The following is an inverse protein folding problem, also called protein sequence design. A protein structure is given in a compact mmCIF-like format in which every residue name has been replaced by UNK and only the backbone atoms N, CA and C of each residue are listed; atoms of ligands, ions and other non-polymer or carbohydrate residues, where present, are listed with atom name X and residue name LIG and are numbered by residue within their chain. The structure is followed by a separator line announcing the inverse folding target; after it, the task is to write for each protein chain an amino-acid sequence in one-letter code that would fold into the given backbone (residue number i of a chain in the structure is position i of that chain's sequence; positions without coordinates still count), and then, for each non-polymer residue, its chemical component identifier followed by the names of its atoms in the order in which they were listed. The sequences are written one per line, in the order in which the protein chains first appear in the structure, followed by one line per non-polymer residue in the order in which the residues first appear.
data_IF_833094998715
#
_entry.id   IF_833094998715
#
_cell.length_a   1.000
_cell.length_b   1.000
_cell.length_c   1.000
_cell.angle_alpha   90.00
_cell.angle_beta   90.00
_cell.angle_gamma   90.00
#
_symmetry.space_group_name_H-M   'P 1'
#
loop_
_entity.id
_entity.type
_entity.pdbx_description
1 polymer ?
#
# COMPACT_ATOMS: atom_id res chain seq x y z
N UNK A 1 -27.21 -23.70 22.46
CA UNK A 1 -26.76 -22.77 21.39
C UNK A 1 -25.13 -22.35 21.33
N UNK A 2 -23.96 -22.48 21.12
CA UNK A 2 -23.10 -22.15 21.48
C UNK A 2 -23.10 -20.40 20.35
N UNK A 3 -23.35 -19.52 20.70
CA UNK A 3 -23.40 -18.27 20.10
C UNK A 3 -22.07 -17.90 20.27
N UNK A 4 -20.92 -18.23 19.27
CA UNK A 4 -19.41 -17.42 18.70
C UNK A 4 -19.47 -15.91 18.76
N UNK A 5 -19.89 -15.55 19.75
CA UNK A 5 -20.23 -13.87 19.75
C UNK A 5 -18.69 -13.18 19.87
N UNK A 6 -18.52 -12.85 18.50
CA UNK A 6 -17.20 -11.74 18.15
C UNK A 6 -17.54 -10.38 19.03
N UNK A 7 -16.47 -9.36 19.71
CA UNK A 7 -16.89 -8.58 19.91
C UNK A 7 -16.36 -7.73 18.68
N UNK A 8 -15.96 -7.97 18.09
CA UNK A 8 -15.46 -7.25 16.75
C UNK A 8 -15.27 -7.71 15.77
N UNK A 9 -15.78 -7.80 14.40
CA UNK A 9 -15.14 -7.84 13.00
C UNK A 9 -14.55 -6.94 12.25
N UNK A 10 -12.89 -7.27 12.06
CA UNK A 10 -12.37 -6.84 11.54
C UNK A 10 -12.32 -6.73 9.48
N UNK A 11 -12.52 -6.19 8.93
CA UNK A 11 -12.32 -5.92 7.66
C UNK A 11 -10.62 -5.90 6.93
N UNK A 12 -10.53 -6.87 6.83
CA UNK A 12 -9.49 -6.80 5.73
C UNK A 12 -7.78 -7.50 7.08
N UNK A 13 -6.80 -7.98 6.61
CA UNK A 13 -5.71 -8.78 7.10
C UNK A 13 -4.34 -8.15 6.73
N UNK A 14 -4.67 -7.32 6.17
CA UNK A 14 -3.17 -6.01 5.96
C UNK A 14 -2.15 -5.91 7.43
N UNK A 15 -1.23 -5.02 7.49
CA UNK A 15 -0.65 -4.73 8.35
C UNK A 15 -1.48 -3.61 9.82
N UNK A 16 -2.29 -3.06 9.33
CA UNK A 16 -3.31 -2.06 10.34
C UNK A 16 -4.79 -2.85 10.87
N UNK A 17 -5.12 -4.54 9.86
CA UNK A 17 -6.28 -4.87 10.49
C UNK A 17 -5.11 -5.91 11.38
N UNK A 18 -4.11 -6.91 11.01
CA UNK A 18 -2.78 -7.71 12.13
C UNK A 18 -2.73 -6.58 13.78
N UNK A 19 -2.58 -5.27 13.05
CA UNK A 19 -1.98 -4.91 14.14
C UNK A 19 -3.30 -4.28 15.31
N UNK A 20 -4.15 -3.84 14.89
CA UNK A 20 -5.37 -4.28 15.66
C UNK A 20 -6.37 -5.18 16.53
N UNK A 21 -6.17 -6.17 15.46
CA UNK A 21 -6.39 -7.46 16.20
C UNK A 21 -5.78 -8.09 17.00
N UNK A 22 -4.52 -8.12 17.33
CA UNK A 22 -3.28 -8.24 18.52
C UNK A 22 -3.77 -7.24 19.24
N UNK A 23 -4.11 -6.63 19.27
CA UNK A 23 -4.27 -4.99 20.04
C UNK A 23 -5.65 -5.40 20.92
N UNK A 24 -6.53 -5.75 20.18
CA UNK A 24 -7.80 -6.28 20.96
C UNK A 24 -7.44 -7.86 21.33
N UNK A 25 -7.20 -8.47 20.47
CA UNK A 25 -6.88 -10.10 21.68
C UNK A 25 -6.09 -9.80 22.82
N UNK A 26 -4.68 -8.78 22.91
CA UNK A 26 -4.46 -8.57 24.49
C UNK A 26 -5.03 -8.20 25.46
N UNK A 27 -6.14 -7.74 25.20
CA UNK A 27 -7.27 -7.05 26.19
C UNK A 27 -8.23 -7.81 26.19
N UNK A 28 -8.46 -9.33 25.84
CA UNK A 28 -9.25 -10.59 25.87
C UNK A 28 -10.42 -10.03 25.05
N UNK A 29 -10.51 -9.25 23.91
CA UNK A 29 -11.57 -9.01 23.16
C UNK A 29 -11.77 -10.40 21.95
N UNK A 30 -12.99 -10.85 21.28
CA UNK A 30 -13.00 -11.83 20.56
C UNK A 30 -12.96 -11.22 19.36
N UNK A 31 -12.18 -11.23 18.17
CA UNK A 31 -11.76 -11.30 17.25
C UNK A 31 -12.12 -12.29 15.59
N UNK A 32 -13.06 -11.33 14.97
CA UNK A 32 -13.54 -12.37 13.69
C UNK A 32 -12.38 -11.36 12.94
N UNK A 33 -11.90 -11.38 11.80
CA UNK A 33 -11.10 -10.96 10.61
C UNK A 33 -11.51 -11.59 9.48
N UNK A 34 -12.28 -10.48 8.34
CA UNK A 34 -12.03 -11.23 7.29
C UNK A 34 -11.52 -10.85 6.28
N UNK A 35 -11.00 -11.69 5.03
CA UNK A 35 -9.97 -11.50 4.22
C UNK A 35 -10.64 -11.79 2.93
N UNK A 36 -10.16 -10.70 1.91
CA UNK A 36 -10.43 -11.40 0.27
C UNK A 36 -9.72 -12.35 -0.32
N UNK A 37 -8.49 -12.18 -0.02
CA UNK A 37 -7.89 -13.16 -0.32
C UNK A 37 -7.38 -14.11 -0.06
N UNK A 38 -6.40 -15.23 -0.36
CA UNK A 38 -6.21 -16.39 0.48
C UNK A 38 -5.28 -16.50 1.54
N UNK A 39 -4.52 -15.54 1.45
CA UNK A 39 -3.09 -15.22 2.45
C UNK A 39 -3.32 -13.35 3.35
N UNK A 40 -2.82 -13.71 4.32
CA UNK A 40 -2.91 -12.49 5.32
C UNK A 40 -1.58 -11.62 4.94
N UNK A 41 -1.38 -10.20 5.35
CA UNK A 41 -0.28 -9.54 5.48
C UNK A 41 -0.80 -8.23 4.48
N UNK A 42 -1.73 -8.39 3.70
CA UNK A 42 -2.44 -7.10 2.79
C UNK A 42 -1.11 -6.94 1.58
N UNK A 43 -0.78 -5.40 0.71
CA UNK A 43 0.23 -5.33 0.08
C UNK A 43 1.55 -5.54 1.00
N UNK A 44 1.64 -5.23 1.94
CA UNK A 44 2.91 -5.25 2.84
C UNK A 44 3.52 -6.92 2.88
N UNK A 45 2.55 -7.61 3.15
CA UNK A 45 2.85 -9.33 2.93
C UNK A 45 3.63 -9.47 1.63
N UNK A 46 2.94 -8.57 0.39
CA UNK A 46 3.77 -9.31 -0.90
C UNK A 46 5.42 -8.52 -1.12
N UNK A 47 5.58 -7.49 -0.36
CA UNK A 47 7.30 -6.62 -0.14
C UNK A 47 8.27 -7.53 0.08
N UNK A 48 9.54 -7.81 -0.78
CA UNK A 48 10.73 -8.54 -0.27
C UNK A 48 11.43 -8.14 0.93
N UNK A 49 11.67 -6.75 0.80
CA UNK A 49 11.90 -6.37 2.18
C UNK A 49 11.41 -4.91 2.23
N UNK A 50 11.10 -4.73 3.93
CA UNK A 50 10.17 -3.65 4.28
C UNK A 50 11.49 -2.64 5.39
N UNK A 51 10.82 -1.06 4.38
CA UNK A 51 12.30 -0.29 5.04
C UNK A 51 11.07 0.36 6.49
N UNK A 52 12.12 0.37 7.55
CA UNK A 52 13.29 0.63 8.23
C UNK A 52 13.05 -1.16 8.52
N UNK A 53 12.32 -2.09 8.43
CA UNK A 53 12.73 -3.13 9.46
C UNK A 53 13.97 -4.02 8.65
N UNK A 54 13.76 -3.97 7.59
CA UNK A 54 14.98 -4.60 6.77
C UNK A 54 14.69 -6.36 6.76
N UNK A 55 13.42 -7.32 6.93
CA UNK A 55 12.68 -8.04 7.07
C UNK A 55 11.45 -8.01 6.13
N UNK A 56 11.68 -9.10 5.43
CA UNK A 56 10.08 -9.28 4.57
C UNK A 56 9.06 -8.83 4.91
N UNK A 57 8.17 -8.92 4.12
CA UNK A 57 6.79 -7.93 4.68
C UNK A 57 5.95 -8.99 5.24
N UNK A 58 6.05 -10.77 4.71
CA UNK A 58 5.45 -11.76 5.61
C UNK A 58 6.38 -11.93 6.68
N UNK A 59 7.18 -11.69 7.50
CA UNK A 59 7.96 -11.52 8.76
C UNK A 59 7.46 -10.77 9.52
N UNK A 60 7.40 -9.69 8.77
CA UNK A 60 6.81 -8.51 9.59
C UNK A 60 5.19 -8.73 9.84
N UNK A 61 4.50 -9.43 8.85
CA UNK A 61 3.01 -9.33 9.21
C UNK A 61 2.75 -10.68 10.25
N UNK A 62 3.86 -11.27 10.00
CA UNK A 62 3.78 -13.20 10.89
C UNK A 62 3.94 -12.35 12.51
N UNK A 63 4.88 -11.42 12.86
CA UNK A 63 5.49 -10.80 13.88
C UNK A 63 4.34 -9.60 14.90
N UNK A 64 3.86 -9.60 13.57
CA UNK A 64 2.67 -8.74 14.97
C UNK A 64 1.50 -9.53 15.18
N UNK A 65 1.16 -10.60 14.49
CA UNK A 65 -0.31 -11.65 14.80
C UNK A 65 0.50 -12.96 14.55
N UNK A 66 0.74 -13.40 15.99
CA UNK A 66 0.95 -14.56 15.93
C UNK A 66 -0.31 -15.98 15.30
N UNK A 67 -0.02 -16.95 14.47
CA UNK A 67 -1.17 -17.84 13.78
C UNK A 67 -1.97 -18.25 14.70
N UNK A 68 -1.68 -18.72 16.12
CA UNK A 68 -2.15 -19.43 17.25
C UNK A 68 -2.31 -18.67 18.36
N UNK A 69 -3.02 -17.12 17.98
CA UNK A 69 -4.00 -15.90 19.30
C UNK A 69 -5.40 -16.92 18.79
N UNK A 70 -5.70 -17.01 20.39
CA UNK A 70 -6.98 -17.59 20.51
C UNK A 70 -7.91 -17.38 20.73
N UNK A 71 -7.90 -15.99 20.86
CA UNK A 71 -8.63 -14.89 20.53
C UNK A 71 -9.25 -14.53 18.98
N UNK A 72 -8.62 -14.93 18.00
CA UNK A 72 -8.95 -14.32 16.69
C UNK A 72 -9.05 -15.27 15.84
N UNK A 73 -9.98 -15.05 15.01
CA UNK A 73 -10.14 -16.10 13.89
C UNK A 73 -9.92 -15.51 12.43
N UNK A 74 -9.68 -16.25 11.79
CA UNK A 74 -9.70 -15.56 10.42
C UNK A 74 -9.85 -16.11 9.28
N UNK A 75 -11.00 -15.55 8.60
CA UNK A 75 -11.58 -16.07 7.48
C UNK A 75 -10.96 -15.58 5.94
N UNK A 76 -10.15 -16.48 5.75
CA UNK A 76 -9.86 -15.63 4.07
C UNK A 76 -10.65 -16.33 2.83
N UNK A 77 -10.56 -15.71 1.93
CA UNK A 77 -11.30 -15.88 0.95
C UNK A 77 -13.17 -15.10 0.78
N UNK A 78 -12.93 -14.41 2.20
CA UNK A 78 -14.37 -13.36 2.57
C UNK A 78 -14.70 -12.38 2.08
N UNK A 79 -14.77 -11.90 1.44
CA UNK A 79 -15.38 -10.31 0.67
C UNK A 79 -16.28 -9.97 1.16
N UNK A 80 -16.23 -8.84 2.31
CA UNK A 80 -16.93 -7.80 2.71
C UNK A 80 -18.01 -7.13 1.42
N UNK A 81 -19.53 -7.29 1.41
CA UNK A 81 -19.84 -6.25 0.37
C UNK A 81 -20.27 -4.88 1.00
N UNK A 82 -21.01 -5.54 2.38
CA UNK A 82 -21.69 -4.47 2.72
C UNK A 82 -21.92 -4.49 4.32
N UNK A 83 -22.47 -3.34 5.16
CA UNK A 83 -22.47 -3.48 6.47
C UNK A 83 -24.28 -2.56 7.01
N UNK A 84 -24.83 -3.59 7.87
CA UNK A 84 -25.89 -3.00 8.21
C UNK A 84 -25.75 -2.83 10.13
N UNK A 85 -26.61 -1.81 10.56
CA UNK A 85 -27.26 -1.85 11.66
C UNK A 85 -28.42 -2.54 12.00
N UNK A 86 -27.91 -3.34 13.08
CA UNK A 86 -28.96 -3.93 13.42
C UNK A 86 -29.68 -3.46 15.06
N UNK A 87 -30.83 -4.00 15.05
CA UNK A 87 -31.98 -3.41 15.89
C UNK A 87 -31.49 -3.41 17.31
N UNK A 88 -30.38 -4.14 17.56
CA UNK A 88 -29.83 -4.15 19.15
C UNK A 88 -28.74 -3.39 18.99
N UNK A 89 -28.35 -2.02 18.16
CA UNK A 89 -27.31 -1.45 17.60
C UNK A 89 -26.03 -2.14 17.47
N UNK A 90 -25.72 -3.30 17.26
CA UNK A 90 -25.00 -3.70 16.75
C UNK A 90 -24.69 -3.96 14.94
N UNK A 91 -23.52 -4.20 14.91
CA UNK A 91 -22.73 -4.57 13.40
C UNK A 91 -23.05 -6.02 12.78
N UNK A 92 -23.68 -6.11 11.19
CA UNK A 92 -23.49 -7.28 10.85
C UNK A 92 -22.47 -6.51 9.28
N UNK A 93 -22.01 -7.56 8.67
CA UNK A 93 -20.89 -7.38 7.80
C UNK A 93 -21.71 -8.92 6.95
N UNK A 94 -22.09 -8.21 5.66
CA UNK A 94 -22.06 -9.42 4.96
C UNK A 94 -21.35 -9.93 3.50
N UNK A 95 -20.97 -10.36 3.44
CA UNK A 95 -19.66 -11.40 2.30
C UNK A 95 -20.34 -11.68 1.22
N UNK A 96 -19.92 -11.40 -0.29
CA UNK A 96 -19.98 -11.26 -1.30
C UNK A 96 -20.19 -13.49 -1.47
N UNK A 97 -20.03 -14.17 -0.80
CA UNK A 97 -20.23 -15.73 -1.00
C UNK A 97 -21.77 -16.10 -0.22
N UNK A 98 -22.20 -14.51 0.67
CA UNK A 98 -23.70 -14.84 1.01
C UNK A 98 -23.51 -15.27 2.66
N UNK A 99 -22.32 -15.32 3.06
CA UNK A 99 -22.42 -15.57 4.58
C UNK A 99 -22.51 -14.05 5.65
N UNK A 100 -22.73 -14.11 6.74
CA UNK A 100 -23.43 -12.52 7.37
C UNK A 100 -22.63 -13.23 8.41
N UNK A 101 -21.82 -11.64 9.14
CA UNK A 101 -21.09 -12.33 10.73
C UNK A 101 -21.59 -10.70 10.97
N UNK A 102 -21.93 -10.82 12.50
CA UNK A 102 -22.56 -9.86 13.26
C UNK A 102 -21.41 -9.70 14.92
N UNK A 103 -21.25 -8.25 15.35
CA UNK A 103 -20.51 -8.24 16.28
C UNK A 103 -21.06 -6.54 16.63
N UNK A 104 -20.62 -6.53 18.11
CA UNK A 104 -20.97 -5.00 18.27
C UNK A 104 -20.45 -3.66 17.51
N UNK A 105 -19.31 -4.39 17.23
CA UNK A 105 -18.33 -3.32 16.63
C UNK A 105 -17.89 -3.91 15.03
N UNK A 106 -17.67 -2.59 14.10
CA UNK A 106 -16.63 -3.64 12.68
C UNK A 106 -15.37 -2.49 12.79
N UNK A 107 -14.05 -2.80 12.71
CA UNK A 107 -13.32 -1.79 12.10
C UNK A 107 -12.77 -2.17 10.74
N UNK A 108 -12.64 -0.98 9.83
CA UNK A 108 -12.44 -1.45 8.61
C UNK A 108 -11.02 -1.02 8.63
N UNK A 109 -10.18 -1.76 7.81
CA UNK A 109 -8.79 -2.00 7.36
C UNK A 109 -8.22 -2.28 6.51
N UNK A 110 -9.39 -1.80 5.27
CA UNK A 110 -9.29 -2.27 3.63
C UNK A 110 -8.70 -2.08 3.23
N UNK A 111 -7.69 -0.96 3.69
CA UNK A 111 -5.73 -0.73 3.06
C UNK A 111 -6.67 -0.04 1.53
N UNK A 112 -5.81 0.30 0.39
CA UNK A 112 -5.81 1.31 -1.00
C UNK A 112 -5.81 0.16 -2.06
N UNK A 113 -6.14 0.93 -2.71
CA UNK A 113 -5.99 0.03 -3.92
C UNK A 113 -4.09 0.90 -4.72
N UNK A 114 -4.33 -0.31 -5.67
CA UNK A 114 -2.55 0.34 -6.37
C UNK A 114 -3.01 1.10 -7.49
N UNK A 115 -2.75 2.30 -8.12
CA UNK A 115 -2.79 3.03 -9.40
C UNK A 115 -2.81 1.76 -10.29
N UNK A 116 -4.01 1.89 -11.59
CA UNK A 116 -3.50 1.38 -12.51
C UNK A 116 -2.85 1.98 -13.86
N UNK A 117 -1.40 1.45 -14.23
CA UNK A 117 -0.73 2.37 -14.99
C UNK A 117 -1.16 2.18 -15.79
N UNK A 118 -1.91 1.78 -16.66
CA UNK A 118 -2.78 1.61 -18.11
C UNK A 118 -3.08 2.93 -18.50
N UNK A 119 -3.33 3.46 -17.28
CA UNK A 119 -3.84 4.85 -17.63
C UNK A 119 -2.82 6.04 -17.71
N UNK A 120 -2.05 5.70 -17.95
CA UNK A 120 -0.91 6.61 -18.11
C UNK A 120 0.07 6.05 -19.49
N UNK A 121 -0.96 5.82 -20.59
CA UNK A 121 -0.45 5.43 -22.12
C UNK A 121 0.83 5.66 -22.27
N UNK A 122 1.00 7.52 -22.26
CA UNK A 122 2.28 7.79 -22.80
C UNK A 122 3.79 7.11 -21.95
N UNK A 123 3.02 6.02 -20.76
CA UNK A 123 4.51 5.67 -20.00
C UNK A 123 4.43 4.18 -20.76
N UNK A 124 4.09 3.43 -21.53
CA UNK A 124 3.74 2.40 -22.25
C UNK A 124 3.63 1.20 -21.32
N UNK A 125 2.96 1.15 -20.28
CA UNK A 125 2.58 -0.12 -19.40
C UNK A 125 1.92 -0.84 -19.82
N UNK A 126 2.08 -2.07 -20.40
CA UNK A 126 1.44 -3.26 -20.59
C UNK A 126 0.93 -3.27 -22.42
N UNK A 127 2.35 -1.88 -23.57
CA UNK A 127 2.23 -1.88 -24.53
C UNK A 127 3.96 -2.36 -24.39
N UNK A 128 4.79 -1.93 -24.25
CA UNK A 128 6.57 -1.91 -24.28
C UNK A 128 6.96 -3.04 -23.46
N UNK A 129 7.47 -3.94 -24.01
CA UNK A 129 8.62 -5.03 -23.02
C UNK A 129 9.27 -3.80 -22.28
N UNK A 130 9.52 -4.66 -21.08
CA UNK A 130 10.54 -3.68 -20.16
C UNK A 130 9.76 -2.54 -19.16
N UNK A 131 9.19 -1.85 -19.56
CA UNK A 131 8.21 -1.14 -18.70
C UNK A 131 7.57 -1.88 -17.74
N UNK A 132 7.60 -1.92 -16.32
CA UNK A 132 7.55 -2.63 -14.88
C UNK A 132 7.01 -1.44 -14.15
N UNK A 133 6.09 -2.27 -13.13
CA UNK A 133 5.65 -1.27 -11.76
C UNK A 133 6.61 -1.69 -10.68
N UNK A 134 6.68 -0.71 -9.66
CA UNK A 134 7.22 -1.33 -8.49
C UNK A 134 6.15 -2.32 -7.69
N UNK A 135 5.35 -2.99 -8.21
CA UNK A 135 4.58 -3.66 -7.87
C UNK A 135 5.20 -5.76 -9.01
N UNK A 136 5.60 -5.03 -10.10
CA UNK A 136 5.25 -6.18 -10.78
C UNK A 136 6.92 -6.69 -10.55
N UNK A 137 8.10 -5.88 -10.43
CA UNK A 137 9.40 -5.84 -9.29
C UNK A 137 9.18 -6.60 -8.15
N UNK A 138 8.83 -6.29 -7.50
CA UNK A 138 8.43 -7.00 -6.00
C UNK A 138 7.66 -8.47 -6.22
N UNK A 139 7.11 -8.74 -6.73
CA UNK A 139 5.91 -9.88 -7.12
C UNK A 139 7.63 -11.13 -7.58
N UNK A 140 7.79 -10.40 -8.83
CA UNK A 140 8.95 -10.98 -9.45
C UNK A 140 10.37 -11.51 -8.48
N UNK A 141 11.01 -10.67 -7.50
CA UNK A 141 12.09 -10.75 -6.53
C UNK A 141 11.32 -11.57 -5.51
N UNK A 142 9.87 -12.24 -5.19
CA UNK A 142 9.34 -13.25 -4.43
C UNK A 142 9.16 -14.39 -4.86
N UNK A 143 9.04 -14.15 -6.12
CA UNK A 143 9.49 -15.80 -6.74
C UNK A 143 11.10 -16.57 -7.13
N UNK A 144 12.01 -15.27 -6.51
CA UNK A 144 13.22 -15.48 -6.46
C UNK A 144 13.93 -15.27 -8.26
N UNK A 145 12.96 -14.40 -9.18
CA UNK A 145 13.19 -14.33 -10.20
C UNK A 145 13.71 -12.51 -10.69
N UNK A 146 14.40 -12.94 -11.59
CA UNK A 146 15.16 -11.44 -12.08
C UNK A 146 14.95 -10.94 -13.60
N UNK A 147 14.18 -9.49 -13.06
CA UNK A 147 13.91 -8.78 -14.10
C UNK A 147 14.87 -8.21 -15.39
N UNK A 148 15.56 -8.51 -16.49
CA UNK A 148 16.66 -8.37 -17.46
C UNK A 148 17.86 -9.67 -16.67
N UNK A 149 17.20 -10.78 -16.29
CA UNK A 149 18.20 -11.90 -16.15
C UNK A 149 18.89 -12.16 -17.24
N UNK A 150 20.27 -12.32 -17.77
CA UNK A 150 21.24 -12.09 -19.14
C UNK A 150 21.77 -10.80 -19.93
N UNK A 151 21.35 -9.84 -19.15
CA UNK A 151 21.80 -8.75 -20.15
C UNK A 151 22.90 -8.51 -19.07
N UNK A 152 23.85 -8.41 -19.71
CA UNK A 152 25.16 -7.48 -19.30
C UNK A 152 24.95 -5.80 -18.69
N UNK A 153 25.31 -5.87 -17.79
CA UNK A 153 25.36 -3.87 -17.08
C UNK A 153 23.78 -2.97 -17.70
N UNK A 154 23.18 -3.83 -17.15
CA UNK A 154 21.44 -3.45 -17.44
C UNK A 154 21.30 -1.94 -16.66
N UNK A 155 20.41 -1.14 -17.57
CA UNK A 155 19.84 -0.12 -17.27
C UNK A 155 19.17 0.39 -16.60
N UNK A 156 18.63 1.07 -15.50
CA UNK A 156 17.19 1.17 -15.03
C UNK A 156 16.66 2.60 -14.90
N UNK A 157 15.29 3.17 -15.17
CA UNK A 157 15.07 3.87 -15.21
C UNK A 157 14.12 4.05 -14.29
N UNK A 158 14.12 4.60 -12.71
CA UNK A 158 12.79 4.40 -11.99
C UNK A 158 11.94 6.10 -11.79
N UNK A 159 10.37 5.91 -12.16
CA UNK A 159 10.10 6.97 -12.23
C UNK A 159 9.12 7.14 -11.37
N UNK A 160 8.85 8.33 -10.53
CA UNK A 160 8.25 8.46 -8.88
C UNK A 160 6.82 8.74 -9.75
N UNK A 161 5.85 9.18 -8.93
CA UNK A 161 4.62 9.87 -8.79
C UNK A 161 4.04 9.41 -9.99
N UNK A 162 3.81 7.86 -10.39
CA UNK A 162 2.97 7.33 -11.48
C UNK A 162 1.43 7.46 -10.52
N UNK A 163 0.44 8.22 -10.71
CA UNK A 163 -0.62 7.68 -10.42
C UNK A 163 -1.21 8.67 -8.90
N UNK A 164 0.14 9.81 -8.90
CA UNK A 164 -0.23 10.58 -7.88
C UNK A 164 0.25 11.62 -8.51
N UNK A 165 -0.40 13.09 -6.98
CA UNK A 165 0.12 14.86 -7.72
C UNK A 165 -0.06 15.07 -9.23
N UNK A 166 -1.25 14.29 -9.92
CA UNK A 166 -1.65 14.12 -11.01
C UNK A 166 -3.55 14.33 -11.72
N UNK A 167 -3.01 15.83 -12.06
CA UNK A 167 -4.63 16.17 -12.56
C UNK A 167 -5.61 15.41 -13.63
N UNK A 168 -4.37 14.92 -14.23
CA UNK A 168 -4.88 14.49 -15.91
C UNK A 168 -5.51 12.93 -15.30
N UNK A 169 -4.81 12.23 -14.17
CA UNK A 169 -6.04 11.00 -13.79
C UNK A 169 -6.38 11.37 -11.73
N UNK A 170 -7.30 12.82 -12.15
CA UNK A 170 -8.05 13.05 -11.24
C UNK A 170 -7.57 13.07 -9.57
N UNK A 171 -5.91 12.31 -9.68
CA UNK A 171 -5.57 11.72 -8.08
C UNK A 171 -4.42 12.99 -7.75
N UNK A 172 -5.18 14.29 -6.90
CA UNK A 172 -4.10 15.59 -6.69
C UNK A 172 -3.52 15.15 -5.10
N UNK A 173 -3.29 14.18 -4.41
CA UNK A 173 -3.01 13.48 -3.15
C UNK A 173 -1.31 12.87 -3.68
N UNK A 174 -0.76 13.50 -2.87
CA UNK A 174 0.71 12.11 -2.90
C UNK A 174 0.11 10.96 -2.28
N UNK A 175 0.91 9.88 -2.56
CA UNK A 175 1.16 8.73 -1.67
C UNK A 175 1.77 8.37 -0.48
N UNK A 176 2.66 9.37 -0.50
CA UNK A 176 3.74 9.75 0.55
C UNK A 176 4.81 8.63 0.55
N UNK A 177 4.52 7.49 0.33
CA UNK A 177 5.59 6.33 0.60
C UNK A 177 6.66 5.85 -0.80
N UNK A 178 6.05 6.54 -2.19
CA UNK A 178 6.56 6.33 -3.10
C UNK A 178 8.13 6.89 -3.40
N UNK A 179 8.42 7.33 -2.65
CA UNK A 179 9.48 8.28 -2.85
C UNK A 179 10.76 7.61 -1.78
N UNK A 180 10.68 7.02 -0.60
CA UNK A 180 11.53 6.11 0.13
C UNK A 180 11.25 4.81 -0.92
N UNK A 181 9.79 3.98 -1.34
CA UNK A 181 10.08 2.76 -2.20
C UNK A 181 10.86 2.87 -3.26
N UNK A 182 11.06 3.73 -4.07
CA UNK A 182 12.01 4.14 -4.91
C UNK A 182 13.21 4.17 -4.77
N UNK A 183 13.62 4.76 -4.07
CA UNK A 183 14.98 5.04 -3.74
C UNK A 183 15.30 3.45 -2.70
N UNK A 184 15.13 3.02 -1.93
CA UNK A 184 14.95 1.70 -1.42
C UNK A 184 15.17 0.58 -2.84
N UNK A 185 13.92 0.81 -3.60
CA UNK A 185 14.28 -0.40 -4.56
C UNK A 185 15.17 0.16 -5.74
N UNK A 186 15.66 1.07 -5.82
CA UNK A 186 17.36 1.52 -6.61
C UNK A 186 18.41 0.74 -5.64
N UNK A 187 17.97 0.50 -4.41
CA UNK A 187 19.89 0.44 -3.55
C UNK A 187 19.37 -1.39 -4.13
N UNK A 188 18.57 -1.73 -4.10
CA UNK A 188 18.40 -3.48 -4.08
C UNK A 188 18.72 -3.72 -5.54
N UNK A 189 17.99 -2.86 -6.58
CA UNK A 189 18.67 -3.31 -7.78
C UNK A 189 19.94 -3.22 -7.62
N UNK A 190 21.07 -2.68 -7.27
CA UNK A 190 22.37 -2.20 -7.38
C UNK A 190 22.79 -3.66 -6.87
N UNK A 191 22.29 -3.86 -5.82
CA UNK A 191 22.60 -4.93 -4.56
C UNK A 191 22.22 -6.45 -5.54
N UNK A 192 21.14 -6.42 -6.37
CA UNK A 192 20.91 -7.80 -7.17
C UNK A 192 21.60 -7.82 -8.98
N UNK A 193 21.64 -6.32 -9.25
CA UNK A 193 22.87 -6.26 -10.44
C UNK A 193 24.21 -5.49 -10.33
N UNK A 194 25.49 -6.00 -9.65
CA UNK A 194 25.98 -4.64 -9.61
C UNK A 194 26.89 -3.75 -10.43
N UNK A 195 27.05 -4.29 -11.64
CA UNK A 195 27.34 -3.50 -12.82
C UNK A 195 25.92 -2.41 -13.36
N UNK A 196 24.96 -2.33 -13.08
CA UNK A 196 23.57 -1.72 -13.40
C UNK A 196 23.96 -0.18 -13.33
N UNK A 197 23.20 0.29 -13.95
CA UNK A 197 23.09 1.63 -13.78
C UNK A 197 21.27 2.09 -13.18
N UNK A 198 21.54 2.95 -12.23
CA UNK A 198 19.56 3.42 -11.88
C UNK A 198 19.81 4.43 -12.02
N UNK A 199 18.99 5.33 -12.34
CA UNK A 199 18.55 6.55 -12.45
C UNK A 199 17.15 6.57 -11.68
N UNK A 200 16.73 7.58 -10.78
CA UNK A 200 15.64 8.02 -10.11
C UNK A 200 15.03 9.37 -11.03
N UNK A 201 14.04 9.43 -11.43
CA UNK A 201 13.43 10.83 -11.97
C UNK A 201 12.29 11.03 -11.37
N UNK A 202 12.29 12.25 -10.99
CA UNK A 202 11.00 12.43 -9.39
C UNK A 202 11.13 13.96 -9.36
N UNK A 203 9.81 14.52 -9.26
CA UNK A 203 9.66 16.20 -9.08
C UNK A 203 10.24 16.33 -8.10
N UNK A 204 10.08 15.67 -6.47
CA UNK A 204 10.59 16.37 -5.45
C UNK A 204 10.41 14.90 -4.49
N UNK A 205 11.38 14.76 -4.06
CA UNK A 205 12.30 13.89 -2.65
C UNK A 205 11.30 13.85 -1.35
N UNK A 206 10.85 13.03 -1.13
CA UNK A 206 9.90 13.17 -0.05
C UNK A 206 10.24 12.21 0.92
N UNK A 207 11.66 12.36 1.77
CA UNK A 207 12.58 11.78 2.21
C UNK A 207 12.47 12.32 3.82
N UNK A 208 11.62 12.43 4.70
CA UNK A 208 11.06 13.36 5.71
C UNK A 208 10.76 12.77 7.05
N UNK A 209 10.86 10.76 6.99
CA UNK A 209 10.43 10.51 8.22
C UNK A 209 12.04 9.32 8.45
N UNK A 210 12.19 8.99 9.45
CA UNK A 210 13.36 8.41 10.03
C UNK A 210 13.64 7.36 9.66
N UNK A 211 15.58 7.57 9.50
CA UNK A 211 16.54 6.94 8.58
C UNK A 211 15.84 7.07 6.79
N UNK A 212 14.85 7.91 6.54
CA UNK A 212 15.15 7.92 5.44
C UNK A 212 16.17 8.82 4.52
N UNK A 213 16.60 10.01 5.02
CA UNK A 213 17.44 10.40 3.73
C UNK A 213 18.54 10.17 4.35
N UNK A 214 19.22 8.82 5.51
CA UNK A 214 20.12 8.02 5.46
C UNK A 214 20.05 6.89 4.26
N UNK A 215 19.25 6.39 4.59
CA UNK A 215 18.68 5.65 2.47
C UNK A 215 18.74 6.49 1.67
N UNK A 216 18.56 7.72 1.16
CA UNK A 216 18.93 8.12 -0.27
C UNK A 216 20.60 8.64 0.27
N UNK A 217 21.10 8.82 0.81
CA UNK A 217 22.40 9.20 1.05
C UNK A 217 22.97 8.43 1.08
N UNK A 218 22.66 6.90 1.63
CA UNK A 218 23.24 5.77 0.96
C UNK A 218 23.48 5.09 -0.29
N UNK A 219 22.21 5.28 -1.08
CA UNK A 219 21.88 5.02 -2.16
C UNK A 219 22.91 5.76 -3.46
N UNK A 220 22.71 6.81 -3.35
CA UNK A 220 24.41 8.29 -3.69
C UNK A 220 25.50 8.08 -3.96
N UNK A 221 26.01 7.46 -2.46
CA UNK A 221 27.05 7.40 -2.22
C UNK A 221 27.88 5.79 -2.07
N UNK A 222 27.39 4.84 -1.12
CA UNK A 222 27.77 3.87 -1.85
C UNK A 222 27.06 2.46 -2.90
N UNK A 223 25.92 3.18 -3.20
CA UNK A 223 25.41 1.88 -4.57
C UNK A 223 25.19 3.01 -6.21
N UNK A 224 25.87 4.23 -6.15
CA UNK A 224 26.17 4.98 -6.83
C UNK A 224 25.11 5.08 -7.91
N UNK A 225 23.15 5.20 -7.06
CA UNK A 225 22.23 5.58 -7.55
C UNK A 225 22.13 7.12 -7.88
N UNK A 226 21.89 7.31 -9.16
CA UNK A 226 21.71 8.93 -10.21
C UNK A 226 20.44 9.31 -9.68
N UNK A 227 20.42 10.94 -9.57
CA UNK A 227 18.65 10.92 -9.06
C UNK A 227 18.76 12.30 -9.96
N UNK A 228 17.99 12.41 -11.24
CA UNK A 228 17.56 13.52 -11.98
C UNK A 228 16.08 14.16 -11.40
N UNK A 229 15.91 15.60 -11.32
CA UNK A 229 14.83 16.15 -11.09
C UNK A 229 14.14 16.47 -12.16
N UNK A 230 13.09 15.81 -12.64
CA UNK A 230 12.21 16.12 -14.03
C UNK A 230 11.29 14.79 -14.01
N UNK A 231 10.19 14.88 -14.83
CA UNK A 231 9.67 14.46 -15.30
C UNK A 231 9.83 13.31 -16.88
N UNK A 232 9.76 11.92 -16.88
CA UNK A 232 9.70 11.82 -18.30
C UNK A 232 8.49 11.87 -19.10
N UNK A 233 9.05 12.50 -20.17
CA UNK A 233 7.57 13.24 -21.08
C UNK A 233 6.87 12.10 -22.39
N UNK A 234 7.92 11.32 -22.19
CA UNK A 234 8.00 10.49 -23.55
C UNK A 234 8.54 9.02 -23.54
N UNK A 235 8.12 8.00 -23.58
CA UNK A 235 8.26 6.26 -23.64
C UNK A 235 8.53 5.57 -25.07
N UNK A 236 9.08 5.22 -25.25
CA UNK A 236 9.27 4.74 -27.13
C UNK A 236 10.14 3.49 -27.09
N UNK A 237 9.86 2.12 -27.80
CA UNK A 237 10.36 1.26 -27.69
C UNK A 237 11.46 1.57 -28.75
N UNK A 238 12.77 0.51 -28.82
CA UNK A 238 13.95 1.07 -30.02
C UNK A 238 13.90 -0.14 -30.14
N UNK A 239 14.47 0.03 -32.07
CA UNK A 239 14.98 -1.42 -32.62
C UNK A 239 15.65 -2.06 -32.10
N UNK A 240 17.12 -1.97 -31.22
CA UNK A 240 17.32 -2.87 -30.13
C UNK A 240 16.88 -3.48 -28.75
N UNK A 241 15.56 -3.36 -29.09
CA UNK A 241 14.34 -3.67 -27.98
C UNK A 241 14.72 -3.19 -26.97
N UNK A 242 15.58 -2.05 -26.44
CA UNK A 242 15.37 -0.94 -25.44
C UNK A 242 14.26 0.11 -25.36
N UNK A 243 14.26 0.92 -24.48
CA UNK A 243 13.32 1.97 -24.33
C UNK A 243 13.88 3.26 -24.42
N UNK A 244 13.56 3.56 -24.99
CA UNK A 244 13.91 5.46 -24.87
C UNK A 244 13.22 6.21 -24.47
N UNK A 245 13.85 6.93 -23.67
CA UNK A 245 12.95 8.17 -22.38
C UNK A 245 13.33 9.35 -22.93
N UNK A 246 12.61 10.08 -22.09
CA UNK A 246 12.88 11.45 -22.95
C UNK A 246 12.06 12.24 -21.65
N UNK A 247 13.18 13.18 -20.90
CA UNK A 247 12.66 14.24 -19.38
C UNK A 247 13.20 15.09 -19.78
N UNK A 248 12.72 16.37 -18.81
CA UNK A 248 13.79 17.65 -18.64
C UNK A 248 14.67 17.14 -17.37
N UNK A 249 15.55 17.47 -17.41
CA UNK A 249 16.30 17.76 -15.88
C UNK A 249 16.60 19.28 -15.62
N UNK A 250 15.36 19.44 -15.09
CA UNK A 250 14.69 21.07 -13.99
C UNK A 250 15.86 21.56 -13.47
N UNK A 251 16.92 21.06 -12.96
CA UNK A 251 17.96 21.68 -12.24
C UNK A 251 19.01 22.12 -13.14
N UNK A 252 19.61 21.53 -14.36
CA UNK A 252 20.05 22.07 -15.11
C UNK A 252 19.53 22.66 -16.59
N UNK A 253 18.04 22.68 -16.36
CA UNK A 253 17.18 23.55 -17.06
C UNK A 253 17.33 22.82 -18.90
N UNK A 254 17.88 21.77 -18.98
CA UNK A 254 17.92 20.96 -20.12
C UNK A 254 17.09 19.78 -20.33
N UNK A 255 16.99 19.41 -21.56
CA UNK A 255 16.15 18.31 -22.09
C UNK A 255 17.48 17.02 -22.22
N UNK A 256 17.03 15.39 -21.89
CA UNK A 256 17.47 14.83 -21.40
C UNK A 256 16.79 13.40 -22.37
N UNK A 257 17.66 12.63 -22.91
CA UNK A 257 17.59 11.96 -23.67
C UNK A 257 18.26 10.28 -23.21
N UNK A 258 17.83 9.67 -22.76
CA UNK A 258 18.40 8.40 -22.15
C UNK A 258 17.91 7.17 -22.99
N UNK A 259 19.09 6.01 -22.75
CA UNK A 259 18.30 4.14 -23.08
C UNK A 259 18.57 3.48 -22.44
N UNK A 260 17.41 3.11 -22.00
CA UNK A 260 17.25 1.55 -20.36
C UNK A 260 16.66 0.75 -21.14
N UNK A 261 17.24 -0.51 -20.45
CA UNK A 261 16.52 -1.07 -20.53
C UNK A 261 15.38 -2.09 -19.85
N UNK A 262 14.79 -1.50 -18.44
CA UNK A 262 13.66 -1.13 -17.65
C UNK A 262 13.40 -0.03 -17.37
N UNK A 263 12.18 0.60 -17.55
CA UNK A 263 11.14 1.15 -16.65
C UNK A 263 10.67 0.88 -15.89
N UNK A 264 10.75 1.50 -14.66
CA UNK A 264 10.21 1.33 -13.22
C UNK A 264 9.44 2.14 -13.39
N UNK A 265 7.87 2.10 -12.54
CA UNK A 265 6.96 2.98 -12.92
C UNK A 265 6.25 2.90 -10.70
N UNK A 266 6.90 4.33 -10.10
CA UNK A 266 6.28 3.93 -8.72
C UNK A 266 4.90 4.64 -9.00
N UNK A 267 4.16 3.33 -8.81
CA UNK A 267 2.64 3.19 -8.81
C UNK A 267 1.95 3.65 -7.63
N UNK A 268 1.50 4.99 -7.51
CA UNK A 268 0.69 5.53 -5.96
C UNK A 268 -0.67 4.52 -6.04
N UNK A 269 -0.61 5.05 -4.21
CA UNK A 269 -2.26 4.45 -3.70
C UNK A 269 -2.99 5.12 -4.18
N UNK A 270 -4.55 4.88 -4.35
CA UNK A 270 -5.63 5.00 -4.74
C UNK A 270 -6.64 4.12 -3.79
N UNK A 271 -7.81 5.05 -3.62
CA UNK A 271 -8.76 4.50 -2.59
C UNK A 271 -9.78 3.35 -3.63
N UNK A 272 -10.09 2.52 -2.66
CA UNK A 272 -11.39 1.24 -3.03
C UNK A 272 -12.50 2.23 -3.22
N UNK A 273 -13.02 1.47 -3.94
CA UNK A 273 -14.51 1.68 -3.51
C UNK A 273 -15.27 1.27 -2.44
N UNK A 274 -16.66 2.37 -1.89
CA UNK A 274 -16.30 2.38 -0.40
C UNK A 274 -17.73 1.18 -0.31
N UNK A 275 -17.53 0.78 1.03
CA UNK A 275 -18.85 -0.17 1.32
C UNK A 275 -19.76 0.43 1.86
N UNK A 276 -20.97 -0.27 1.36
CA UNK A 276 -22.36 0.18 1.60
C UNK A 276 -22.51 -0.02 3.22
N UNK A 277 -23.13 1.27 4.08
CA UNK A 277 -23.51 1.10 5.06
C UNK A 277 -24.95 1.39 4.95
N UNK A 278 -26.10 0.19 5.70
CA UNK A 278 -27.47 0.75 5.60
C UNK A 278 -27.91 0.77 4.25
N UNK A 279 -27.27 0.47 3.32
CA UNK A 279 -28.21 0.97 1.92
C UNK A 279 -27.21 1.84 1.13
N UNK A 280 -26.46 2.85 2.06
CA UNK A 280 -26.08 4.11 1.57
C UNK A 280 -24.32 4.00 1.70
N UNK A 281 -23.75 4.54 0.11
CA UNK A 281 -21.85 4.09 0.49
C UNK A 281 -21.16 5.25 1.53
N UNK A 282 -20.38 4.62 2.18
CA UNK A 282 -19.74 4.97 3.12
C UNK A 282 -19.34 6.82 2.56
N UNK A 283 -19.21 7.73 3.74
CA UNK A 283 -18.63 9.26 3.51
C UNK A 283 -16.73 8.79 3.32
N UNK A 284 -16.51 9.70 1.98
CA UNK A 284 -15.57 9.74 1.53
C UNK A 284 -15.00 11.40 2.12
N UNK A 285 -13.26 11.25 2.09
CA UNK A 285 -12.26 12.26 2.07
C UNK A 285 -12.56 13.17 0.81
N UNK A 286 -11.99 14.33 0.22
CA UNK A 286 -11.64 14.83 -0.68
C UNK A 286 -10.71 13.72 -1.39
N UNK A 287 -10.03 13.15 -1.03
CA UNK A 287 -9.31 11.74 -1.97
C UNK A 287 -10.03 10.57 -2.64
N UNK A 288 -10.53 10.98 -2.02
CA UNK A 288 -11.87 9.76 -2.03
C UNK A 288 -11.57 8.60 -1.12
N UNK A 289 -11.18 8.65 -0.02
CA UNK A 289 -10.63 7.23 1.18
C UNK A 289 -12.24 7.77 1.93
N UNK A 290 -11.98 6.60 2.89
CA UNK A 290 -12.70 6.85 4.00
C UNK A 290 -12.72 8.17 4.73
N UNK A 291 -14.34 8.13 4.67
CA UNK A 291 -14.10 9.63 5.62
C UNK A 291 -14.54 8.94 6.84
N UNK A 292 -13.90 9.80 7.62
CA UNK A 292 -14.04 10.21 9.25
C UNK A 292 -14.27 10.98 9.71
N UNK A 293 -15.53 10.73 11.33
CA UNK A 293 -16.26 11.41 11.63
C UNK A 293 -16.14 13.27 12.32
N UNK A 294 -14.43 13.56 12.37
CA UNK A 294 -14.29 14.37 12.31
C UNK A 294 -12.57 14.51 11.95
N UNK A 295 -11.70 15.57 12.00
CA UNK A 295 -10.42 15.98 11.90
C UNK A 295 -9.55 15.55 13.00
N UNK A 296 -10.34 15.60 14.65
CA UNK A 296 -9.85 14.90 15.84
C UNK A 296 -10.33 13.47 15.83
N UNK A 297 -11.14 12.78 15.23
CA UNK A 297 -11.97 11.90 15.52
C UNK A 297 -11.15 11.01 14.67
N UNK A 298 -9.99 10.82 14.33
CA UNK A 298 -9.35 10.00 13.17
C UNK A 298 -9.56 8.49 12.29
N UNK A 299 -9.96 8.10 13.69
CA UNK A 299 -10.70 6.10 13.62
C UNK A 299 -11.94 5.98 13.67
N UNK A 300 -12.81 7.29 13.82
CA UNK A 300 -14.37 7.35 14.14
C UNK A 300 -14.68 7.35 12.83
N UNK A 301 -15.98 6.64 12.27
CA UNK A 301 -16.78 7.14 11.27
C UNK A 301 -18.17 7.78 11.98
N UNK A 302 -19.10 8.07 11.01
CA UNK A 302 -20.40 9.11 11.46
C UNK A 302 -21.38 7.73 12.10
N UNK A 303 -20.96 6.43 11.76
CA UNK A 303 -21.69 4.79 11.96
C UNK A 303 -21.25 4.67 13.47
N UNK A 304 -22.19 4.46 14.42
CA UNK A 304 -21.55 3.89 16.12
C UNK A 304 -21.08 2.15 16.06
N UNK A 305 -20.19 2.46 15.84
CA UNK A 305 -19.62 0.73 16.04
C UNK A 305 -18.93 1.06 15.07
N UNK A 306 -18.59 1.33 14.15
CA UNK A 306 -18.08 1.19 12.50
C UNK A 306 -16.69 2.65 12.67
N UNK A 307 -15.49 1.60 12.75
CA UNK A 307 -14.07 2.39 13.16
C UNK A 307 -13.30 2.26 11.87
N UNK A 308 -12.57 2.85 11.59
CA UNK A 308 -11.17 2.85 10.59
C UNK A 308 -9.98 3.03 11.18
N UNK A 309 -9.04 2.15 10.40
CA UNK A 309 -7.96 2.05 10.42
C UNK A 309 -6.72 2.13 9.56
N UNK A 310 -5.70 3.07 9.41
CA UNK A 310 -4.47 2.18 8.40
C UNK A 310 -4.62 3.04 6.92
N UNK A 311 -3.83 2.43 5.86
CA UNK A 311 -4.63 3.13 4.49
C UNK A 311 -5.88 3.39 4.33
N UNK A 312 -6.93 2.94 4.69
CA UNK A 312 -8.14 2.91 4.04
C UNK A 312 -8.38 4.37 4.25
N UNK A 313 -8.15 5.12 5.09
CA UNK A 313 -8.27 6.66 5.59
C UNK A 313 -7.56 7.48 4.52
N UNK A 314 -6.37 7.20 3.86
CA UNK A 314 -5.29 7.70 2.97
C UNK A 314 -3.97 7.36 3.25
N UNK A 315 -2.72 7.97 2.25
CA UNK A 315 -1.33 7.29 2.42
C UNK A 315 -1.40 7.42 3.81
N UNK A 316 -0.03 6.63 3.98
CA UNK A 316 0.44 6.01 5.22
C UNK A 316 1.04 5.13 5.15
N UNK A 317 2.72 5.29 5.68
CA UNK A 317 3.63 4.83 5.54
C UNK A 317 3.34 3.09 6.57
N UNK A 318 4.49 2.01 6.95
CA UNK A 318 4.41 1.29 7.57
C UNK A 318 4.36 1.63 9.60
N UNK A 319 5.08 2.46 9.68
CA UNK A 319 5.21 2.91 11.11
C UNK A 319 3.91 3.86 11.53
N UNK A 320 3.34 4.54 10.52
CA UNK A 320 2.14 5.39 10.61
C UNK A 320 1.12 4.15 10.87
N UNK A 321 1.14 3.31 10.21
CA UNK A 321 -0.45 2.07 10.00
C UNK A 321 -0.21 1.50 11.64
N UNK A 322 1.05 1.20 11.50
CA UNK A 322 0.85 0.55 13.05
C UNK A 322 0.54 1.60 14.18
N UNK A 323 1.00 2.64 14.48
CA UNK A 323 0.50 3.77 15.82
C UNK A 323 -1.13 3.69 15.21
N UNK A 324 -1.21 4.13 13.85
CA UNK A 324 -3.08 4.55 13.23
C UNK A 324 -3.96 3.45 14.27
N UNK A 325 -3.60 2.22 13.44
CA UNK A 325 -3.99 0.75 14.52
C UNK A 325 -4.21 0.86 15.27
N UNK A 326 -3.74 0.91 16.43
CA UNK A 326 -3.30 0.79 17.83
C UNK A 326 -4.42 1.74 18.54
N UNK A 327 -4.28 3.07 17.92
CA UNK A 327 -5.21 4.10 17.93
C UNK A 327 -6.37 3.44 17.94
N UNK A 328 -6.98 3.19 16.71
CA UNK A 328 -7.99 2.55 16.60
C UNK A 328 -8.81 1.05 17.41
N UNK A 329 -7.76 0.50 17.72
CA UNK A 329 -7.70 -0.42 18.50
C UNK A 329 -8.15 0.00 19.83
N UNK A 330 -7.82 1.11 20.43
CA UNK A 330 -7.94 1.51 21.79
C UNK A 330 -9.62 2.30 22.25
N UNK A 331 -10.00 3.13 20.74
CA UNK A 331 -11.20 3.36 20.68
C UNK A 331 -12.09 2.44 19.88
N UNK A 332 -12.16 1.68 19.43
CA UNK A 332 -12.73 0.59 19.46
C UNK A 332 -13.02 -0.42 20.76
N UNK A 333 -11.86 -0.62 21.67
CA UNK A 333 -11.83 -1.00 23.07
C UNK A 333 -12.59 -0.12 24.12
N UNK A 334 -12.56 0.63 23.73
CA UNK A 334 -13.48 2.00 24.87
C UNK A 334 -14.59 1.95 24.16
N UNK A 335 -15.14 1.27 23.24
CA UNK A 335 -16.76 1.06 22.72
C UNK A 335 -16.89 0.41 23.33
N UNK A 336 -16.54 -0.73 23.43
CA UNK A 336 -17.02 -2.30 24.03
C UNK A 336 -17.04 -2.04 25.50
N UNK A 337 -16.74 -1.00 25.97
CA UNK A 337 -16.56 -1.22 27.29
C UNK A 337 -17.66 -0.30 27.95
N UNK A 338 -18.47 -0.01 27.48
CA UNK A 338 -19.72 0.74 27.60
C UNK A 338 -20.76 0.00 27.70
#
# INVERSE_FOLDING_TARGET
MNSNHNDTIIIGTGIAGLTAAAELSARGRKVLMLEKNDSTGGHVGQWSVCFPFGISGRELAESILPQSDANVSIRTRSTASAISTLPDGSLSVSCTDGTAHSARTVLLASGYGMFDARLKEELGYGIYPGVLTSEDIERQWQKGERPLAGHSNPRFAIVHCVGSRDLKCNIRHCSKVCCMVGVKMATEIRQRYPDSQVTNYYMDLRMFDNGYEELYHDAQLNYNVQFVRGRISEVAPTNDGRLYIRAEDTLLGKPLRDKVDALVLMIGMSAHEPLHVDGEPMNRSINGFVGTASPVQINLTATPGLFVAGAAKGPMNITEVLADARAAAAETDKYLSR
#
